data_IF_639348229493
#
_entry.id   IF_639348229493
#
_cell.length_a   1.000
_cell.length_b   1.000
_cell.length_c   1.000
_cell.angle_alpha   90.00
_cell.angle_beta   90.00
_cell.angle_gamma   90.00
#
_symmetry.space_group_name_H-M   'P 1'
#
loop_
_entity.id
_entity.type
_entity.pdbx_description
1 polymer ?
#
# COMPACT_ATOMS: atom_id res chain seq x y z
N UNK A 1 11.14 -36.42 11.77
CA UNK A 1 10.70 -35.82 12.85
C UNK A 1 11.65 -34.99 13.31
N UNK A 2 11.29 -33.64 12.82
CA UNK A 2 10.63 -32.55 14.02
C UNK A 2 11.63 -32.03 14.99
N UNK A 3 12.69 -31.11 14.73
CA UNK A 3 12.06 -29.50 15.06
C UNK A 3 12.79 -28.37 14.29
N UNK A 4 12.48 -27.64 13.64
CA UNK A 4 12.71 -26.79 13.04
C UNK A 4 14.02 -25.89 14.01
N UNK A 5 15.30 -25.46 13.80
CA UNK A 5 16.39 -24.35 14.40
C UNK A 5 15.20 -23.01 14.15
N UNK A 6 14.78 -22.84 15.61
CA UNK A 6 14.19 -21.34 15.38
C UNK A 6 15.29 -20.74 15.90
N UNK A 7 15.78 -19.87 15.19
CA UNK A 7 16.46 -18.59 14.99
C UNK A 7 15.58 -17.41 16.20
N UNK A 8 15.34 -17.62 17.57
CA UNK A 8 15.09 -16.78 18.16
C UNK A 8 15.63 -15.52 18.31
N UNK A 9 15.38 -14.53 17.86
CA UNK A 9 15.82 -13.33 17.42
C UNK A 9 15.36 -12.61 19.07
N UNK A 10 16.06 -12.48 20.52
CA UNK A 10 15.90 -11.51 21.18
C UNK A 10 15.46 -12.11 22.38
N UNK A 11 16.58 -13.16 22.90
CA UNK A 11 16.60 -13.94 24.25
C UNK A 11 16.72 -12.65 25.32
N UNK A 12 15.94 -12.96 26.28
CA UNK A 12 15.71 -12.35 27.65
C UNK A 12 16.02 -10.76 27.77
N UNK A 13 15.10 -9.96 26.97
CA UNK A 13 15.14 -8.46 27.27
C UNK A 13 13.45 -8.25 27.49
N UNK A 14 13.33 -7.07 28.43
CA UNK A 14 11.98 -6.58 29.05
C UNK A 14 10.89 -6.55 27.70
N UNK A 15 11.52 -6.38 26.41
CA UNK A 15 10.62 -6.36 25.24
C UNK A 15 10.14 -8.07 24.84
N UNK A 16 10.48 -9.11 25.79
CA UNK A 16 9.56 -10.51 25.02
C UNK A 16 8.12 -10.18 26.31
N UNK A 17 8.30 -9.19 27.31
CA UNK A 17 7.16 -9.37 28.01
C UNK A 17 5.99 -9.09 27.40
N UNK A 18 4.62 -9.60 27.39
CA UNK A 18 3.21 -9.31 26.88
C UNK A 18 2.74 -7.53 27.36
N UNK A 19 2.62 -6.60 26.56
CA UNK A 19 2.37 -5.18 27.43
C UNK A 19 2.91 -4.25 27.29
N UNK A 20 4.86 -5.10 27.00
CA UNK A 20 6.37 -3.99 27.15
C UNK A 20 5.33 -2.47 26.64
N UNK A 21 6.03 -1.74 26.81
CA UNK A 21 6.33 -0.29 26.60
C UNK A 21 7.29 -0.26 25.12
N UNK A 22 8.43 -1.08 24.93
CA UNK A 22 9.40 -1.06 24.33
C UNK A 22 8.55 -1.44 23.08
N UNK A 23 7.73 -2.72 23.01
CA UNK A 23 7.13 -3.60 21.77
C UNK A 23 6.36 -2.49 21.37
N UNK A 24 5.49 -1.80 22.01
CA UNK A 24 4.47 -0.69 21.47
C UNK A 24 5.03 0.35 20.54
N UNK A 25 6.14 1.13 21.09
CA UNK A 25 6.89 1.90 20.19
C UNK A 25 7.57 1.03 18.90
N UNK A 26 8.59 -0.04 19.26
CA UNK A 26 8.55 -0.55 17.99
C UNK A 26 7.89 -0.85 16.91
N UNK A 27 6.65 -1.59 17.44
CA UNK A 27 5.64 -1.42 16.26
C UNK A 27 4.69 -0.59 15.74
N UNK A 28 4.85 1.07 16.85
CA UNK A 28 4.62 2.55 15.82
C UNK A 28 5.79 2.95 14.68
N UNK A 29 6.57 2.68 15.02
CA UNK A 29 7.84 3.08 14.25
C UNK A 29 7.68 1.98 12.50
N UNK A 30 7.32 0.90 13.09
CA UNK A 30 7.55 0.19 11.99
C UNK A 30 5.92 0.52 11.18
N UNK A 31 5.30 0.89 11.90
CA UNK A 31 3.96 0.95 11.08
C UNK A 31 3.89 2.61 10.00
N UNK A 32 4.74 3.17 11.01
CA UNK A 32 5.20 5.03 10.45
C UNK A 32 6.14 4.81 9.36
N UNK A 33 7.02 3.87 9.89
CA UNK A 33 8.07 3.61 8.38
C UNK A 33 7.62 3.02 7.05
N UNK A 34 6.31 2.48 7.54
CA UNK A 34 5.82 1.45 6.46
C UNK A 34 4.53 2.43 5.51
N UNK A 35 3.89 3.03 6.40
CA UNK A 35 3.26 4.57 6.02
C UNK A 35 4.05 5.46 5.12
N UNK A 36 5.15 5.90 5.34
CA UNK A 36 5.72 6.45 4.52
C UNK A 36 6.36 5.95 3.64
N UNK A 37 6.94 4.90 3.69
CA UNK A 37 6.91 4.54 2.65
C UNK A 37 6.73 3.75 1.53
N UNK A 38 5.02 3.29 2.00
CA UNK A 38 3.93 3.47 0.90
C UNK A 38 3.44 4.39 0.24
N UNK A 39 3.38 5.62 0.89
CA UNK A 39 3.12 6.59 0.50
C UNK A 39 4.16 7.07 -0.45
N UNK A 40 5.05 7.64 -0.10
CA UNK A 40 6.37 7.94 -0.87
C UNK A 40 6.55 7.58 -2.00
N UNK A 41 6.70 5.88 -1.91
CA UNK A 41 7.36 5.14 -3.32
C UNK A 41 5.91 5.47 -4.58
N UNK A 42 4.65 5.22 -3.80
CA UNK A 42 3.75 5.53 -4.87
C UNK A 42 3.42 6.39 -5.14
N UNK A 43 3.79 7.59 -4.77
CA UNK A 43 3.61 8.80 -5.36
C UNK A 43 4.61 9.55 -5.98
N UNK A 44 5.78 8.67 -5.69
CA UNK A 44 6.87 8.91 -6.77
C UNK A 44 6.63 8.11 -7.96
N UNK A 45 5.89 6.40 -7.92
CA UNK A 45 5.71 6.42 -9.19
C UNK A 45 4.33 7.05 -10.26
N UNK A 46 3.80 7.17 -8.94
CA UNK A 46 2.18 8.20 -9.93
C UNK A 46 3.22 9.41 -10.58
N UNK A 47 3.98 10.22 -10.12
CA UNK A 47 4.32 11.15 -10.48
C UNK A 47 5.17 10.93 -12.00
N UNK A 48 6.31 9.83 -12.09
CA UNK A 48 7.18 9.57 -12.85
C UNK A 48 6.25 8.56 -13.88
N UNK A 49 5.07 8.10 -13.57
CA UNK A 49 3.74 7.95 -14.68
C UNK A 49 2.83 8.74 -15.38
N UNK A 50 2.54 9.85 -14.53
CA UNK A 50 1.62 10.85 -15.17
C UNK A 50 2.80 11.55 -15.76
N UNK A 51 4.03 11.68 -15.74
CA UNK A 51 5.29 12.51 -16.76
C UNK A 51 5.36 11.69 -17.95
N UNK A 52 5.21 10.13 -17.96
CA UNK A 52 5.24 9.35 -19.33
C UNK A 52 4.15 9.17 -20.31
N UNK A 53 3.11 9.09 -19.93
CA UNK A 53 2.04 8.73 -19.86
C UNK A 53 0.82 9.53 -19.99
N UNK A 54 0.78 10.44 -18.67
CA UNK A 54 -0.36 10.97 -18.13
C UNK A 54 -1.44 9.87 -17.69
N UNK A 55 -1.53 10.13 -16.09
CA UNK A 55 -2.68 8.38 -15.64
C UNK A 55 -3.98 9.06 -15.30
N UNK A 56 -4.35 10.55 -15.88
CA UNK A 56 -6.15 11.06 -15.97
C UNK A 56 -6.11 11.43 -17.50
N UNK A 57 -7.11 10.92 -17.41
CA UNK A 57 -8.03 11.26 -18.53
C UNK A 57 -8.36 12.51 -19.17
N UNK A 58 -8.99 12.88 -20.39
CA UNK A 58 -9.50 14.22 -20.44
C UNK A 58 -10.80 14.52 -20.16
N UNK A 59 -11.21 15.56 -19.33
CA UNK A 59 -12.71 15.96 -18.85
C UNK A 59 -13.37 15.60 -19.78
N UNK A 60 -13.48 15.21 -21.10
CA UNK A 60 -14.46 15.20 -22.09
C UNK A 60 -14.34 13.62 -22.12
N UNK A 61 -13.93 12.66 -21.85
CA UNK A 61 -13.67 11.18 -21.55
C UNK A 61 -13.91 10.94 -19.95
N UNK A 62 -14.04 11.54 -19.01
CA UNK A 62 -14.62 11.52 -17.91
C UNK A 62 -15.70 11.76 -17.76
N UNK A 63 -16.41 12.20 -18.33
CA UNK A 63 -17.76 12.86 -18.30
C UNK A 63 -18.80 11.29 -18.72
N UNK A 64 -18.19 10.32 -20.04
CA UNK A 64 -18.63 9.10 -20.40
C UNK A 64 -17.73 7.81 -20.70
N UNK A 65 -16.94 7.81 -19.39
CA UNK A 65 -15.95 6.58 -19.55
C UNK A 65 -15.85 5.08 -20.59
N UNK A 66 -17.36 4.77 -20.75
CA UNK A 66 -17.96 3.80 -20.60
C UNK A 66 -17.91 3.76 -22.01
N UNK A 67 -18.58 4.68 -22.67
CA UNK A 67 -18.31 4.87 -24.56
C UNK A 67 -17.42 5.18 -24.53
N UNK A 68 -16.66 5.95 -23.79
CA UNK A 68 -15.10 6.88 -24.66
C UNK A 68 -13.99 5.69 -24.52
N UNK A 69 -14.04 4.89 -23.77
CA UNK A 69 -13.00 3.73 -23.35
C UNK A 69 -13.30 2.06 -24.04
N UNK A 70 -14.22 1.78 -23.92
CA UNK A 70 -15.05 0.72 -24.30
C UNK A 70 -16.35 0.43 -25.37
N UNK A 71 -16.60 1.71 -25.94
CA UNK A 71 -17.35 1.50 -27.04
C UNK A 71 -19.34 1.58 -26.65
N UNK A 72 -19.20 1.04 -25.35
CA UNK A 72 -20.61 0.56 -24.45
C UNK A 72 -21.01 1.14 -23.23
N UNK A 73 -22.44 1.38 -23.42
CA UNK A 73 -23.03 1.87 -21.67
C UNK A 73 -23.13 1.04 -20.91
N UNK A 74 -22.63 1.07 -19.82
CA UNK A 74 -22.46 0.04 -18.56
C UNK A 74 -23.87 -0.53 -18.15
N UNK A 75 -24.77 0.26 -18.48
CA UNK A 75 -26.17 0.09 -18.29
C UNK A 75 -27.14 0.19 -19.74
N UNK A 76 -27.66 -0.71 -20.41
CA UNK A 76 -28.56 -0.74 -21.29
C UNK A 76 -30.32 -0.59 -20.29
N UNK A 77 -30.32 0.31 -20.62
CA UNK A 77 -31.87 0.62 -20.06
C UNK A 77 -32.39 0.51 -21.00
N UNK A 78 -33.18 -0.93 -20.75
CA UNK A 78 -34.50 -1.12 -21.78
C UNK A 78 -36.01 -0.86 -20.93
#
# INVERSE_FOLDING_TARGET
>A
MHHRGDRGLGGLGQDEIPGSWTLLVGELIAVSVTCIYAFIITWVLAKVMDLIMGIRVTDEVEEDLDFSIHGETAYDYR
#
